data_IF_124576132783
#
_entry.id   IF_124576132783
#
_cell.length_a   1.000
_cell.length_b   1.000
_cell.length_c   1.000
_cell.angle_alpha   90.00
_cell.angle_beta   90.00
_cell.angle_gamma   90.00
#
_symmetry.space_group_name_H-M   'P 1'
#
loop_
_entity.id
_entity.type
_entity.pdbx_description
1 polymer ?
#
# COMPACT_ATOMS: atom_id res chain seq x y z
N UNK A 1 -41.85 -47.64 -28.16
CA UNK A 1 -43.01 -47.25 -27.41
C UNK A 1 -43.98 -47.44 -28.27
N UNK A 2 -44.37 -47.15 -29.71
CA UNK A 2 -45.33 -47.39 -30.60
C UNK A 2 -45.76 -48.79 -30.87
N UNK A 3 -44.96 -49.35 -30.76
CA UNK A 3 -45.64 -51.11 -31.44
C UNK A 3 -46.52 -52.09 -29.81
N UNK A 4 -45.47 -51.17 -28.75
CA UNK A 4 -46.57 -51.75 -27.48
C UNK A 4 -48.00 -50.84 -27.44
N UNK A 5 -47.81 -49.61 -27.76
CA UNK A 5 -49.40 -48.93 -27.61
C UNK A 5 -50.38 -49.68 -28.97
N UNK A 6 -49.67 -49.54 -29.89
CA UNK A 6 -50.40 -50.67 -31.14
C UNK A 6 -50.84 -52.28 -30.36
N UNK A 7 -50.14 -52.57 -29.67
CA UNK A 7 -50.84 -53.91 -29.35
C UNK A 7 -51.87 -53.84 -28.39
N UNK A 8 -51.81 -52.34 -27.30
CA UNK A 8 -52.66 -52.39 -26.29
C UNK A 8 -53.87 -51.88 -26.90
N UNK A 9 -53.61 -51.09 -27.82
CA UNK A 9 -55.01 -50.89 -28.68
C UNK A 9 -55.68 -52.60 -29.38
N UNK A 10 -54.94 -53.08 -29.66
CA UNK A 10 -55.39 -54.39 -30.60
C UNK A 10 -56.45 -54.93 -29.61
N UNK A 11 -55.88 -54.73 -28.35
CA UNK A 11 -56.73 -55.97 -27.40
C UNK A 11 -57.38 -55.41 -26.80
N UNK A 12 -57.50 -53.78 -26.83
CA UNK A 12 -58.88 -53.30 -26.29
C UNK A 12 -59.69 -53.82 -27.00
N UNK A 13 -59.71 -53.08 -28.40
CA UNK A 13 -60.48 -53.65 -29.39
C UNK A 13 -61.19 -54.99 -29.50
N UNK A 14 -60.52 -56.28 -29.41
CA UNK A 14 -60.94 -57.59 -29.32
C UNK A 14 -61.59 -57.56 -27.41
N UNK A 15 -61.45 -57.04 -27.21
CA UNK A 15 -61.95 -57.23 -25.25
C UNK A 15 -63.34 -56.52 -25.61
N UNK A 16 -63.54 -55.46 -26.11
CA UNK A 16 -64.26 -54.43 -26.69
C UNK A 16 -65.60 -55.60 -27.46
N UNK A 17 -65.18 -56.16 -28.46
CA UNK A 17 -65.83 -56.77 -29.79
C UNK A 17 -66.17 -58.09 -29.12
N UNK A 18 -65.52 -58.65 -27.83
CA UNK A 18 -66.46 -59.72 -27.19
C UNK A 18 -67.29 -59.06 -25.89
N UNK A 19 -66.73 -58.14 -25.88
CA UNK A 19 -68.19 -57.59 -24.52
C UNK A 19 -69.33 -57.14 -25.79
N UNK A 20 -69.24 -56.55 -26.62
CA UNK A 20 -69.91 -56.38 -27.49
C UNK A 20 -71.28 -57.28 -27.62
N UNK A 21 -70.78 -58.74 -28.23
CA UNK A 21 -71.05 -59.58 -28.81
C UNK A 21 -71.88 -60.61 -27.49
N UNK A 22 -71.16 -60.71 -26.05
CA UNK A 22 -72.13 -60.98 -25.13
C UNK A 22 -73.44 -60.35 -24.77
N UNK A 23 -73.10 -59.13 -24.74
CA UNK A 23 -74.31 -58.05 -24.31
C UNK A 23 -74.90 -56.65 -24.96
N UNK A 24 -75.72 -57.78 -25.79
CA UNK A 24 -76.82 -57.51 -26.83
C UNK A 24 -78.19 -56.61 -26.42
N UNK A 25 -78.47 -56.39 -25.13
CA UNK A 25 -79.73 -56.39 -24.06
C UNK A 25 -79.36 -54.43 -24.06
N UNK A 26 -80.78 -53.84 -24.52
CA UNK A 26 -81.34 -52.37 -24.36
C UNK A 26 -81.57 -52.25 -22.79
N UNK A 27 -81.49 -50.71 -22.26
CA UNK A 27 -82.07 -50.17 -21.14
C UNK A 27 -82.91 -48.95 -21.69
N UNK A 28 -83.47 -48.78 -20.94
CA UNK A 28 -83.93 -47.71 -21.10
C UNK A 28 -83.36 -46.24 -19.95
N UNK A 29 -83.12 -45.27 -20.33
CA UNK A 29 -81.81 -44.28 -20.16
C UNK A 29 -82.82 -43.25 -19.37
N UNK A 30 -83.28 -42.65 -18.52
CA UNK A 30 -83.48 -41.14 -18.02
C UNK A 30 -82.09 -40.04 -17.52
N UNK A 31 -82.39 -39.01 -18.46
CA UNK A 31 -81.22 -37.98 -18.26
C UNK A 31 -82.03 -36.94 -17.64
N UNK A 32 -81.52 -36.28 -16.94
CA UNK A 32 -81.69 -34.51 -16.21
C UNK A 32 -82.70 -34.07 -17.25
N UNK A 33 -83.86 -33.79 -16.72
CA UNK A 33 -85.17 -33.58 -17.54
C UNK A 33 -86.05 -34.34 -17.75
N UNK A 34 -86.25 -35.73 -17.27
CA UNK A 34 -86.97 -36.76 -17.38
C UNK A 34 -87.50 -37.20 -18.60
N UNK A 35 -86.45 -36.76 -19.52
CA UNK A 35 -86.18 -37.40 -20.70
C UNK A 35 -86.20 -38.79 -20.80
N UNK A 36 -86.89 -39.74 -20.93
CA UNK A 36 -86.46 -41.56 -21.23
C UNK A 36 -86.47 -41.72 -22.65
N UNK A 37 -85.16 -41.91 -22.62
CA UNK A 37 -84.47 -42.76 -24.11
C UNK A 37 -84.58 -44.81 -24.35
N UNK A 38 -85.50 -44.47 -24.56
CA UNK A 38 -86.03 -46.05 -24.77
C UNK A 38 -85.01 -46.85 -25.70
N UNK A 39 -84.58 -48.24 -25.36
CA UNK A 39 -84.09 -49.38 -25.89
C UNK A 39 -82.56 -48.98 -26.39
N UNK A 40 -81.87 -47.94 -25.42
CA UNK A 40 -80.71 -47.88 -26.06
C UNK A 40 -79.32 -48.65 -25.51
N UNK A 41 -78.72 -49.68 -26.44
CA UNK A 41 -78.07 -50.69 -26.47
C UNK A 41 -76.85 -50.26 -25.16
N UNK A 42 -76.69 -51.22 -24.45
CA UNK A 42 -75.65 -51.55 -23.16
C UNK A 42 -74.10 -51.25 -23.59
N UNK A 43 -73.71 -51.51 -24.91
CA UNK A 43 -72.28 -50.92 -25.68
C UNK A 43 -72.14 -49.64 -25.91
N UNK A 44 -72.69 -48.81 -26.00
CA UNK A 44 -73.52 -47.62 -25.88
C UNK A 44 -73.03 -46.38 -25.33
N UNK A 45 -73.75 -47.18 -23.54
CA UNK A 45 -72.99 -46.58 -22.31
C UNK A 45 -71.55 -46.72 -22.53
N UNK A 46 -71.03 -47.95 -22.57
CA UNK A 46 -69.57 -48.08 -22.39
C UNK A 46 -68.87 -47.47 -23.20
N UNK A 47 -69.10 -47.16 -24.44
CA UNK A 47 -68.42 -46.52 -25.34
C UNK A 47 -68.43 -45.21 -25.23
N UNK A 48 -69.79 -44.47 -24.80
CA UNK A 48 -69.39 -42.81 -23.57
C UNK A 48 -68.69 -43.00 -22.96
N UNK A 49 -68.74 -44.10 -21.77
CA UNK A 49 -68.04 -44.23 -20.28
C UNK A 49 -66.27 -44.11 -20.60
N UNK A 50 -65.84 -44.52 -21.32
CA UNK A 50 -64.58 -45.09 -21.50
C UNK A 50 -64.19 -43.42 -22.88
N UNK A 51 -65.11 -43.12 -23.72
CA UNK A 51 -64.72 -42.02 -24.10
C UNK A 51 -64.95 -40.56 -23.36
N UNK A 52 -65.57 -40.82 -22.46
CA UNK A 52 -65.00 -39.57 -21.77
C UNK A 52 -63.77 -40.12 -20.54
N UNK A 53 -63.29 -41.26 -20.23
CA UNK A 53 -62.50 -41.37 -19.79
C UNK A 53 -61.21 -40.84 -20.35
N UNK A 54 -61.31 -41.25 -21.91
CA UNK A 54 -60.11 -40.96 -22.56
C UNK A 54 -59.92 -39.43 -23.07
N UNK A 55 -61.02 -38.84 -22.85
CA UNK A 55 -61.04 -37.23 -23.19
C UNK A 55 -60.62 -36.59 -21.71
N UNK A 56 -60.83 -37.10 -20.69
CA UNK A 56 -60.63 -36.44 -19.51
C UNK A 56 -58.79 -36.47 -19.33
N UNK A 57 -58.14 -38.16 -19.50
CA UNK A 57 -57.16 -38.56 -19.56
C UNK A 57 -56.19 -37.83 -20.50
N UNK A 58 -56.73 -37.11 -21.58
CA UNK A 58 -56.80 -36.19 -23.08
C UNK A 58 -56.09 -34.85 -22.55
N UNK A 59 -57.00 -34.23 -21.91
CA UNK A 59 -57.30 -33.11 -20.98
C UNK A 59 -56.17 -32.67 -19.91
N UNK A 60 -55.79 -33.66 -19.24
CA UNK A 60 -55.08 -33.91 -17.71
C UNK A 60 -53.57 -33.83 -18.32
N UNK A 61 -53.34 -34.83 -19.71
CA UNK A 61 -52.20 -34.62 -20.22
C UNK A 61 -51.85 -33.35 -20.84
N UNK A 62 -52.56 -32.53 -21.66
CA UNK A 62 -52.75 -31.72 -22.24
C UNK A 62 -52.07 -30.38 -20.60
N UNK A 63 -52.62 -30.78 -20.09
CA UNK A 63 -52.56 -29.47 -18.89
C UNK A 63 -51.25 -29.40 -18.38
N UNK A 64 -50.63 -31.04 -18.01
CA UNK A 64 -49.88 -30.99 -18.00
C UNK A 64 -48.39 -30.70 -18.86
N UNK A 65 -48.57 -30.96 -19.94
CA UNK A 65 -47.62 -30.45 -20.91
C UNK A 65 -47.24 -29.15 -21.00
N UNK A 66 -48.62 -28.58 -21.22
CA UNK A 66 -48.67 -26.56 -21.11
C UNK A 66 -47.93 -26.45 -20.25
N UNK A 67 -48.18 -27.01 -18.78
CA UNK A 67 -47.19 -26.33 -17.43
C UNK A 67 -45.96 -26.81 -18.51
N UNK A 68 -45.40 -27.67 -18.10
CA UNK A 68 -43.76 -28.42 -18.39
C UNK A 68 -43.50 -27.32 -19.30
N UNK A 69 -44.40 -27.10 -20.59
CA UNK A 69 -43.65 -26.13 -21.44
C UNK A 69 -43.23 -24.89 -21.38
N UNK A 70 -44.53 -24.17 -20.28
CA UNK A 70 -44.47 -22.91 -19.03
C UNK A 70 -43.36 -23.00 -19.11
N UNK A 71 -42.91 -23.84 -17.99
CA UNK A 71 -41.71 -23.92 -17.13
C UNK A 71 -40.59 -24.06 -17.49
N UNK A 72 -40.18 -25.25 -19.09
CA UNK A 72 -39.40 -24.88 -19.46
C UNK A 72 -39.15 -24.04 -20.18
N UNK A 73 -40.28 -22.69 -21.01
CA UNK A 73 -39.82 -21.73 -21.70
C UNK A 73 -39.31 -20.65 -20.56
N UNK A 74 -39.92 -20.56 -19.51
CA UNK A 74 -39.30 -19.58 -18.30
C UNK A 74 -37.58 -19.62 -18.00
N UNK A 75 -37.65 -20.83 -18.04
CA UNK A 75 -36.06 -21.17 -17.40
C UNK A 75 -35.05 -20.77 -18.56
N UNK A 76 -35.57 -21.32 -20.06
CA UNK A 76 -34.71 -20.88 -21.16
C UNK A 76 -35.06 -19.55 -20.93
N UNK A 77 -36.18 -18.24 -20.96
CA UNK A 77 -36.20 -17.06 -21.03
C UNK A 77 -35.21 -16.54 -20.11
N UNK A 78 -34.65 -17.22 -18.71
CA UNK A 78 -33.85 -16.72 -17.59
C UNK A 78 -32.64 -17.04 -18.08
N UNK A 79 -32.29 -17.96 -18.42
CA UNK A 79 -30.86 -18.31 -19.23
C UNK A 79 -30.19 -17.90 -20.08
N UNK A 80 -31.31 -17.92 -21.14
CA UNK A 80 -31.05 -16.71 -21.79
C UNK A 80 -30.84 -14.98 -21.71
N UNK A 81 -31.31 -14.21 -20.67
CA UNK A 81 -31.14 -13.22 -20.28
C UNK A 81 -29.92 -13.52 -19.45
N UNK A 82 -29.57 -14.41 -18.25
CA UNK A 82 -28.25 -14.80 -17.92
C UNK A 82 -27.10 -14.33 -18.45
N UNK A 83 -26.63 -15.20 -19.72
CA UNK A 83 -25.96 -15.21 -20.86
C UNK A 83 -25.91 -14.17 -21.43
N UNK A 84 -27.11 -13.45 -21.59
CA UNK A 84 -26.65 -11.80 -22.49
C UNK A 84 -26.02 -10.91 -21.51
N UNK A 85 -26.26 -11.34 -19.84
CA UNK A 85 -25.61 -10.38 -18.88
C UNK A 85 -24.52 -10.82 -19.14
N UNK A 86 -24.28 -11.95 -19.13
CA UNK A 86 -22.25 -12.47 -18.74
C UNK A 86 -21.81 -12.33 -19.98
N UNK A 87 -22.13 -12.27 -21.49
CA UNK A 87 -21.34 -12.08 -22.38
C UNK A 87 -21.37 -10.05 -22.73
N UNK A 88 -22.30 -9.69 -22.23
CA UNK A 88 -22.42 -7.99 -22.20
C UNK A 88 -21.39 -7.78 -20.98
N UNK A 89 -21.08 -8.39 -19.72
CA UNK A 89 -19.59 -8.27 -18.58
C UNK A 89 -18.68 -8.71 -19.42
N UNK A 90 -18.44 -9.84 -19.87
CA UNK A 90 -17.19 -10.41 -20.65
C UNK A 90 -16.69 -8.95 -21.76
N UNK A 91 -17.59 -8.57 -22.48
CA UNK A 91 -17.28 -7.46 -23.37
C UNK A 91 -16.64 -6.27 -22.60
N UNK A 92 -17.47 -5.97 -21.40
CA UNK A 92 -17.35 -5.01 -21.22
C UNK A 92 -15.95 -5.18 -20.02
N UNK A 93 -15.52 -6.10 -20.06
CA UNK A 93 -14.14 -6.61 -19.16
C UNK A 93 -13.02 -6.35 -20.24
N UNK A 94 -13.16 -6.73 -21.34
CA UNK A 94 -12.24 -7.42 -22.81
C UNK A 94 -12.06 -5.45 -22.71
N UNK A 95 -13.08 -4.40 -22.98
CA UNK A 95 -12.81 -3.14 -22.87
C UNK A 95 -12.20 -2.37 -22.49
N UNK A 96 -12.13 -2.68 -20.91
CA UNK A 96 -11.52 -2.29 -19.82
C UNK A 96 -10.19 -2.62 -19.43
N UNK A 97 -10.12 -3.48 -19.95
CA UNK A 97 -8.69 -4.18 -20.63
C UNK A 97 -7.71 -3.47 -21.18
N UNK A 98 -8.41 -3.15 -22.63
CA UNK A 98 -8.03 -2.35 -23.80
C UNK A 98 -8.30 -0.70 -23.45
N UNK A 99 -8.35 -0.37 -22.46
CA UNK A 99 -8.25 0.82 -21.90
C UNK A 99 -9.51 2.07 -22.41
N UNK A 100 -10.11 1.26 -23.52
CA UNK A 100 -11.52 1.21 -24.11
C UNK A 100 -12.50 1.82 -22.89
N UNK A 101 -12.48 3.02 -21.61
CA UNK A 101 -13.30 3.06 -20.77
C UNK A 101 -14.76 3.23 -21.08
N UNK A 102 -15.20 4.31 -21.97
CA UNK A 102 -15.98 4.43 -22.79
C UNK A 102 -17.35 3.74 -22.97
N UNK A 103 -16.47 2.79 -23.86
CA UNK A 103 -16.95 1.54 -24.31
C UNK A 103 -17.60 0.59 -22.85
N UNK A 104 -16.30 0.16 -22.18
CA UNK A 104 -16.90 -0.39 -21.13
C UNK A 104 -17.71 0.21 -20.14
N UNK A 105 -17.87 1.40 -19.80
CA UNK A 105 -18.81 1.80 -19.08
C UNK A 105 -19.99 1.92 -19.50
N UNK A 106 -20.54 2.18 -20.87
CA UNK A 106 -21.41 1.39 -21.75
C UNK A 106 -22.13 0.36 -21.74
N UNK A 107 -20.86 -0.68 -21.56
CA UNK A 107 -21.53 -2.20 -21.36
C UNK A 107 -21.68 -2.42 -20.02
N UNK A 108 -21.09 -1.93 -18.50
CA UNK A 108 -21.54 -2.25 -17.61
C UNK A 108 -22.51 -1.57 -17.01
N UNK A 109 -22.87 -0.53 -17.93
CA UNK A 109 -24.24 0.14 -17.45
C UNK A 109 -25.24 -0.29 -17.82
N UNK A 110 -25.66 -1.07 -18.93
CA UNK A 110 -26.05 -2.09 -19.35
C UNK A 110 -26.18 -3.43 -18.75
N UNK A 111 -25.18 -4.22 -18.00
CA UNK A 111 -25.51 -5.21 -17.06
C UNK A 111 -26.13 -4.49 -16.15
N UNK A 112 -25.57 -3.48 -15.55
CA UNK A 112 -26.49 -3.03 -14.28
C UNK A 112 -28.24 -2.38 -14.75
N UNK A 113 -28.23 -2.46 -15.75
CA UNK A 113 -30.09 -2.42 -16.00
C UNK A 113 -30.77 -3.26 -16.13
N UNK A 114 -30.08 -4.43 -16.43
CA UNK A 114 -30.61 -5.80 -16.60
C UNK A 114 -30.61 -6.52 -15.52
N UNK A 115 -29.49 -6.26 -13.86
CA UNK A 115 -29.00 -6.65 -12.81
C UNK A 115 -28.24 -5.84 -12.04
N UNK A 116 -29.28 -4.90 -10.88
CA UNK A 116 -29.15 -3.74 -10.39
C UNK A 116 -28.13 -3.82 -9.64
N UNK A 117 -27.55 -5.43 -9.19
CA UNK A 117 -27.57 -5.93 -8.04
C UNK A 117 -25.69 -6.21 -8.36
N UNK A 118 -25.55 -6.84 -9.68
CA UNK A 118 -24.47 -6.86 -10.26
C UNK A 118 -23.55 -6.91 -9.74
N UNK A 119 -22.46 -7.28 -8.48
CA UNK A 119 -21.26 -6.59 -7.64
C UNK A 119 -20.25 -6.42 -8.65
N UNK A 120 -19.62 -6.98 -9.42
CA UNK A 120 -19.23 -7.56 -10.60
C UNK A 120 -18.66 -6.26 -11.36
N UNK A 121 -19.73 -6.30 -12.25
CA UNK A 121 -20.24 -4.70 -12.78
C UNK A 121 -19.78 -3.27 -12.22
N UNK A 122 -20.90 -3.28 -10.80
CA UNK A 122 -20.50 -2.20 -9.99
C UNK A 122 -19.38 -1.88 -9.69
N UNK A 123 -18.24 -3.06 -9.34
CA UNK A 123 -16.86 -2.66 -9.44
C UNK A 123 -16.17 -1.94 -10.15
N UNK A 124 -16.56 -3.02 -11.45
CA UNK A 124 -16.06 -2.43 -12.61
C UNK A 124 -16.04 -0.47 -12.84
N UNK A 125 -17.50 -0.26 -12.99
CA UNK A 125 -17.61 1.15 -12.92
C UNK A 125 -17.35 1.73 -11.71
N UNK A 126 -16.91 1.32 -10.65
CA UNK A 126 -16.30 1.96 -9.87
C UNK A 126 -14.76 2.49 -9.97
N UNK A 127 -14.20 1.28 -10.52
CA UNK A 127 -12.93 1.32 -11.02
C UNK A 127 -12.66 2.63 -12.16
N UNK A 128 -13.59 2.05 -13.11
CA UNK A 128 -13.41 3.38 -14.24
C UNK A 128 -13.83 4.95 -13.81
N UNK A 129 -15.01 4.80 -13.06
CA UNK A 129 -15.06 6.35 -12.43
C UNK A 129 -13.41 6.55 -11.32
N UNK A 130 -13.24 6.15 -10.98
CA UNK A 130 -11.71 6.05 -9.78
C UNK A 130 -10.74 6.78 -10.90
N UNK A 131 -10.45 5.54 -11.86
CA UNK A 131 -9.27 6.34 -12.84
C UNK A 131 -9.91 7.60 -13.58
N UNK A 132 -11.14 8.01 -13.90
CA UNK A 132 -11.34 9.51 -14.38
C UNK A 132 -11.50 10.37 -13.05
N UNK A 133 -11.19 10.62 -12.03
CA UNK A 133 -11.07 10.91 -10.48
C UNK A 133 -12.39 11.60 -10.13
N UNK A 134 -13.45 10.81 -10.85
CA UNK A 134 -14.75 11.34 -10.58
C UNK A 134 -15.28 10.13 -9.19
N UNK A 135 -14.64 10.56 -7.98
CA UNK A 135 -14.37 9.80 -6.46
C UNK A 135 -15.43 9.27 -5.85
N UNK A 136 -16.38 10.63 -6.09
CA UNK A 136 -17.73 10.53 -5.82
C UNK A 136 -18.61 9.38 -6.20
N UNK A 137 -18.56 9.42 -7.70
CA UNK A 137 -19.62 8.48 -8.27
C UNK A 137 -19.03 6.70 -7.85
N UNK A 138 -17.43 6.88 -7.79
CA UNK A 138 -16.81 5.70 -7.77
C UNK A 138 -16.87 5.58 -6.38
N UNK A 139 -16.85 6.01 -5.25
CA UNK A 139 -18.15 5.73 -3.69
C UNK A 139 -18.86 4.90 -4.06
N UNK A 140 -19.98 6.00 -4.44
CA UNK A 140 -21.49 5.25 -4.72
C UNK A 140 -21.63 3.76 -5.22
N UNK A 141 -21.10 3.58 -6.48
CA UNK A 141 -20.92 2.02 -6.93
C UNK A 141 -20.17 1.04 -6.47
N UNK A 142 -19.07 1.45 -5.35
CA UNK A 142 -18.26 0.21 -4.65
C UNK A 142 -19.18 0.31 -3.28
N UNK A 143 -20.15 1.27 -2.46
CA UNK A 143 -21.22 1.18 -1.66
C UNK A 143 -22.04 0.44 -2.13
N UNK A 144 -22.64 0.51 -3.27
CA UNK A 144 -23.98 -0.68 -4.06
C UNK A 144 -23.33 -1.96 -4.02
N UNK A 145 -21.68 -2.29 -4.47
CA UNK A 145 -21.16 -3.48 -4.34
C UNK A 145 -21.11 -3.90 -3.43
N UNK A 146 -20.57 -3.38 -2.17
CA UNK A 146 -20.29 -3.63 -0.36
C UNK A 146 -21.99 -3.88 -0.03
N UNK A 147 -23.36 -3.76 -1.04
CA UNK A 147 -24.67 -4.28 -0.28
C UNK A 147 -25.05 -5.59 -0.81
N UNK A 148 -24.35 -6.32 -1.82
CA UNK A 148 -24.48 -7.22 -2.59
C UNK A 148 -23.63 -8.24 -1.93
N UNK A 149 -21.90 -7.49 -1.45
CA UNK A 149 -21.02 -8.34 -0.88
C UNK A 149 -20.27 -7.84 0.66
N UNK A 150 -21.11 -7.93 1.52
CA UNK A 150 -20.35 -7.01 2.51
C UNK A 150 -19.02 -7.56 2.88
N UNK A 151 -18.56 -8.84 2.97
CA UNK A 151 -17.29 -9.47 3.01
C UNK A 151 -16.61 -9.69 1.68
N UNK A 152 -16.69 -9.25 0.72
CA UNK A 152 -15.64 -8.89 -0.39
C UNK A 152 -14.38 -8.39 -0.77
N UNK A 153 -13.29 -8.97 -0.22
CA UNK A 153 -12.08 -8.11 -0.20
C UNK A 153 -12.00 -7.19 -1.09
N UNK A 154 -12.45 -7.57 -2.66
CA UNK A 154 -11.56 -6.90 -3.64
C UNK A 154 -12.51 -5.28 -3.15
N UNK A 155 -13.95 -5.36 -2.92
CA UNK A 155 -14.75 -4.03 -2.48
C UNK A 155 -14.45 -3.48 -1.65
N UNK A 156 -14.22 -4.05 -0.17
CA UNK A 156 -13.39 -3.39 0.75
C UNK A 156 -12.48 -2.69 0.58
N UNK A 157 -11.66 -3.31 -0.04
CA UNK A 157 -10.06 -2.74 -0.57
C UNK A 157 -10.18 -1.62 -1.63
N UNK A 158 -11.46 -1.55 -2.46
CA UNK A 158 -11.51 -0.54 -3.50
C UNK A 158 -12.23 0.69 -3.08
N UNK A 159 -13.09 0.62 -1.81
CA UNK A 159 -13.39 1.40 -0.37
C UNK A 159 -12.47 1.65 0.33
N UNK A 160 -11.88 1.12 0.59
CA UNK A 160 -10.31 1.88 1.51
C UNK A 160 -9.71 2.99 0.28
N UNK A 161 -9.26 2.44 -0.83
CA UNK A 161 -8.87 3.57 -1.59
C UNK A 161 -9.37 4.38 -2.45
N UNK A 162 -10.59 4.62 -2.31
CA UNK A 162 -11.14 5.68 -2.76
C UNK A 162 -11.36 6.62 -1.44
N UNK A 163 -11.57 6.37 -0.41
CA UNK A 163 -11.58 7.14 0.86
C UNK A 163 -10.17 7.62 0.83
N UNK A 164 -9.04 7.20 0.71
CA UNK A 164 -7.69 7.81 0.86
C UNK A 164 -7.40 8.71 -0.46
N UNK A 165 -8.15 8.16 -0.95
CA UNK A 165 -7.93 9.35 -2.30
C UNK A 165 -8.72 10.60 -2.15
N UNK A 166 -10.14 10.58 -1.56
CA UNK A 166 -10.37 11.56 -0.95
C UNK A 166 -10.35 12.12 0.42
N UNK A 167 -8.51 11.73 0.86
CA UNK A 167 -8.23 12.32 1.93
C UNK A 167 -9.10 11.62 3.54
N UNK A 168 -10.26 11.18 3.13
CA UNK A 168 -10.82 10.72 4.17
C UNK A 168 -10.14 9.54 4.88
N UNK A 169 -9.54 9.56 5.73
CA UNK A 169 -8.31 8.64 6.13
C UNK A 169 -8.91 7.84 7.18
N UNK A 170 -10.16 8.66 8.17
CA UNK A 170 -10.65 7.49 8.99
C UNK A 170 -11.69 6.81 8.26
N UNK A 171 -11.95 6.86 7.76
CA UNK A 171 -13.15 6.19 6.86
C UNK A 171 -12.59 4.74 6.38
N UNK A 172 -11.41 5.13 5.58
CA UNK A 172 -10.55 4.10 4.88
C UNK A 172 -9.86 3.61 5.76
N UNK A 173 -9.42 3.69 7.52
CA UNK A 173 -9.28 2.87 8.67
C UNK A 173 -10.53 1.75 8.61
N UNK A 174 -11.39 2.05 8.54
CA UNK A 174 -12.32 0.93 8.74
C UNK A 174 -12.56 0.35 8.28
N UNK A 175 -12.52 0.26 7.04
CA UNK A 175 -12.44 -0.79 5.88
C UNK A 175 -10.89 -1.07 6.13
N UNK A 176 -10.28 -1.12 5.88
CA UNK A 176 -9.09 -1.77 6.23
C UNK A 176 -8.92 -2.76 7.65
N UNK A 177 -9.78 -1.90 8.85
CA UNK A 177 -9.81 -3.21 9.86
C UNK A 177 -11.03 -4.16 9.40
N UNK A 178 -12.09 -3.91 8.74
CA UNK A 178 -13.16 -4.80 7.85
C UNK A 178 -12.22 -5.60 7.66
N UNK A 179 -11.04 -5.48 6.51
CA UNK A 179 -10.42 -6.28 5.75
C UNK A 179 -9.46 -7.33 6.84
N UNK A 180 -8.74 -6.50 7.88
CA UNK A 180 -8.19 -6.98 8.89
C UNK A 180 -9.12 -8.01 9.55
N UNK A 181 -9.79 -8.13 9.87
CA UNK A 181 -10.94 -9.08 10.50
C UNK A 181 -11.01 -10.13 9.72
N UNK A 182 -11.36 -10.36 8.38
CA UNK A 182 -11.05 -11.01 7.42
C UNK A 182 -9.86 -12.00 7.30
N UNK A 183 -8.85 -11.23 7.30
CA UNK A 183 -7.76 -12.16 7.03
C UNK A 183 -6.62 -11.15 8.03
N UNK A 184 -6.23 -11.62 9.40
CA UNK A 184 -5.18 -10.86 10.21
C UNK A 184 -4.25 -11.16 9.95
N UNK A 185 -3.54 -12.23 9.13
CA UNK A 185 -2.17 -12.40 8.62
C UNK A 185 -1.79 -11.72 7.33
N UNK A 186 -2.31 -10.68 6.84
CA UNK A 186 -2.14 -10.56 5.05
C UNK A 186 -1.31 -9.07 5.38
N UNK A 187 0.13 -9.09 5.75
CA UNK A 187 0.64 -7.62 5.87
C UNK A 187 0.33 -6.50 5.01
N UNK A 188 -0.51 -6.94 3.82
CA UNK A 188 -0.38 -6.02 2.76
C UNK A 188 -1.31 -5.22 3.19
N UNK A 189 -2.44 -5.55 3.85
CA UNK A 189 -3.86 -4.75 4.64
C UNK A 189 -3.30 -3.65 5.77
N UNK A 190 -1.98 -4.21 6.30
CA UNK A 190 -1.52 -3.76 7.78
C UNK A 190 -0.40 -2.88 6.94
N UNK A 191 0.23 -3.16 6.42
CA UNK A 191 0.81 -2.15 5.37
C UNK A 191 0.45 -0.51 4.84
N UNK A 192 -1.02 -1.18 4.17
CA UNK A 192 -1.84 -0.03 3.85
C UNK A 192 -2.17 1.47 5.34
N UNK A 193 -2.79 0.34 6.28
CA UNK A 193 -3.54 0.96 7.51
C UNK A 193 -1.88 1.97 8.23
N UNK A 194 -0.85 0.99 8.23
CA UNK A 194 0.47 1.83 8.57
C UNK A 194 0.94 3.05 7.91
N UNK A 195 0.94 2.96 6.81
CA UNK A 195 1.10 4.22 5.61
C UNK A 195 0.36 5.05 5.77
N UNK A 196 -0.49 5.36 6.07
CA UNK A 196 -2.07 6.47 6.59
C UNK A 196 -1.76 6.41 7.55
N UNK A 197 -1.22 5.71 8.61
CA UNK A 197 -0.92 6.64 10.42
C UNK A 197 0.50 7.34 9.74
N UNK A 198 1.24 6.51 9.50
CA UNK A 198 2.93 7.54 9.35
C UNK A 198 2.52 8.59 8.71
N UNK A 199 1.89 9.36 7.41
CA UNK A 199 1.27 10.07 6.86
C UNK A 199 0.88 10.90 7.43
N UNK A 200 0.23 10.61 8.75
CA UNK A 200 -0.71 11.61 9.55
C UNK A 200 0.62 11.76 11.02
N UNK A 201 1.95 11.51 11.23
CA UNK A 201 2.68 11.42 11.90
C UNK A 201 1.72 10.47 13.64
N UNK A 202 1.07 9.54 13.32
CA UNK A 202 0.33 9.27 14.23
C UNK A 202 1.29 8.54 14.97
N UNK A 203 2.25 8.39 15.19
CA UNK A 203 3.38 7.75 15.57
C UNK A 203 3.07 6.52 16.83
N UNK A 204 2.00 6.48 17.84
CA UNK A 204 1.34 5.32 18.54
C UNK A 204 1.03 4.16 17.58
N UNK A 205 -0.06 5.22 17.06
CA UNK A 205 -0.87 3.95 15.79
C UNK A 205 0.08 3.12 15.07
N UNK A 206 0.77 3.90 14.37
CA UNK A 206 1.98 3.30 13.58
C UNK A 206 2.72 1.63 14.10
N UNK A 207 3.26 2.41 15.84
CA UNK A 207 3.80 1.16 16.06
C UNK A 207 3.07 0.08 16.45
N UNK A 208 1.82 0.34 16.85
CA UNK A 208 1.08 -0.89 17.29
C UNK A 208 0.36 -1.51 15.79
N UNK A 209 0.56 -1.18 14.52
CA UNK A 209 0.33 -2.15 13.75
C UNK A 209 1.43 -2.34 13.17
N UNK A 210 2.88 -1.80 13.26
CA UNK A 210 3.86 -2.54 12.79
C UNK A 210 4.61 -3.38 13.85
N UNK A 211 3.82 -3.95 15.65
CA UNK A 211 4.11 -4.56 16.19
C UNK A 211 3.41 -6.13 15.24
N UNK A 212 2.12 -5.94 14.98
CA UNK A 212 1.17 -6.59 13.94
C UNK A 212 1.82 -7.08 12.98
N UNK A 213 2.23 -6.63 12.35
CA UNK A 213 2.91 -6.64 11.10
C UNK A 213 4.38 -7.90 10.95
N UNK A 214 5.27 -7.29 12.17
CA UNK A 214 6.14 -8.23 12.55
C UNK A 214 5.77 -9.77 12.88
N UNK A 215 4.67 -9.91 13.34
CA UNK A 215 3.80 -11.48 14.04
C UNK A 215 3.35 -11.91 12.86
N UNK A 216 3.40 -11.01 11.47
CA UNK A 216 2.81 -11.84 10.19
C UNK A 216 3.95 -12.92 9.60
N UNK A 217 4.07 -13.84 8.79
CA UNK A 217 5.17 -14.66 8.40
C UNK A 217 5.68 -13.87 7.09
N UNK A 218 6.42 -13.08 7.56
CA UNK A 218 7.99 -12.70 6.89
C UNK A 218 8.96 -13.32 5.90
N UNK A 219 9.01 -12.66 5.12
CA UNK A 219 10.81 -12.99 4.71
C UNK A 219 11.78 -12.91 5.46
N UNK A 220 12.94 -13.23 5.32
CA UNK A 220 13.97 -12.87 6.48
C UNK A 220 14.31 -11.39 5.37
N UNK A 221 14.75 -11.26 4.57
CA UNK A 221 14.49 -9.90 3.94
C UNK A 221 13.24 -8.76 4.59
N UNK A 222 11.96 -9.05 4.54
CA UNK A 222 10.90 -8.12 5.01
C UNK A 222 11.46 -7.81 6.18
N UNK A 223 11.26 -9.16 7.12
CA UNK A 223 11.73 -8.61 8.86
C UNK A 223 13.12 -8.01 9.01
N UNK A 224 14.05 -8.06 8.61
CA UNK A 224 14.98 -6.90 8.77
C UNK A 224 14.63 -5.71 8.32
N UNK A 225 14.42 -5.75 7.13
CA UNK A 225 13.25 -4.32 6.50
C UNK A 225 12.55 -3.46 7.27
N UNK A 226 11.46 -4.72 8.06
CA UNK A 226 10.31 -3.73 8.94
C UNK A 226 10.91 -3.69 10.51
N UNK A 227 11.98 -4.40 10.80
CA UNK A 227 12.97 -4.07 11.88
C UNK A 227 13.97 -2.75 12.01
N UNK A 228 14.40 -2.43 10.95
CA UNK A 228 14.36 -1.35 10.97
C UNK A 228 13.83 -0.07 10.63
N UNK A 229 12.31 -0.26 9.95
CA UNK A 229 11.12 1.07 10.22
C UNK A 229 10.54 0.50 11.46
N UNK A 230 10.81 -0.22 12.75
CA UNK A 230 10.38 -0.16 13.95
C UNK A 230 10.99 0.66 14.61
N UNK A 231 12.35 0.69 14.50
CA UNK A 231 13.06 1.83 15.14
C UNK A 231 13.26 3.08 14.33
N UNK A 232 12.77 3.32 13.59
CA UNK A 232 12.55 4.46 12.73
C UNK A 232 11.51 5.49 13.23
N UNK A 233 10.05 4.21 13.65
CA UNK A 233 8.88 4.45 14.59
C UNK A 233 9.14 4.87 15.62
N UNK A 234 10.21 4.09 16.48
CA UNK A 234 10.30 4.28 18.03
C UNK A 234 10.99 5.75 18.02
N UNK A 235 12.11 5.92 17.06
CA UNK A 235 12.47 7.19 16.92
C UNK A 235 11.30 8.74 16.76
N UNK A 236 11.01 8.43 15.99
CA UNK A 236 10.16 9.79 15.78
C UNK A 236 8.92 9.63 16.58
N UNK A 237 8.42 8.32 17.52
CA UNK A 237 7.51 8.59 19.00
C UNK A 237 8.10 9.63 19.78
N UNK A 238 9.81 9.48 20.05
CA UNK A 238 10.60 9.90 21.06
C UNK A 238 10.60 11.47 20.66
N UNK A 239 10.79 11.54 19.62
CA UNK A 239 10.87 13.41 19.03
C UNK A 239 9.27 13.49 18.97
N UNK A 240 8.27 12.80 19.32
CA UNK A 240 7.22 13.51 19.16
C UNK A 240 6.80 13.50 20.80
N UNK A 241 7.34 13.19 21.94
CA UNK A 241 7.42 12.78 23.79
C UNK A 241 8.50 14.31 23.78
N UNK A 242 9.41 14.66 23.48
CA UNK A 242 9.99 15.41 23.41
C UNK A 242 9.43 16.64 23.17
N UNK A 243 8.43 17.21 21.74
CA UNK A 243 7.70 18.09 21.69
C UNK A 243 6.29 18.49 22.52
N UNK A 244 6.15 17.38 23.07
CA UNK A 244 5.20 17.27 23.96
C UNK A 244 4.92 17.44 25.21
N UNK A 245 6.60 17.80 25.99
CA UNK A 245 7.38 17.81 27.43
C UNK A 245 7.84 16.45 28.13
N UNK A 246 6.84 15.14 27.20
CA UNK A 246 7.32 14.49 28.11
C UNK A 246 8.58 13.42 27.85
N UNK A 247 9.63 14.82 28.04
CA UNK A 247 11.07 14.22 27.93
C UNK A 247 11.93 13.35 29.01
N UNK A 248 10.96 12.83 29.54
CA UNK A 248 11.47 11.10 30.44
C UNK A 248 11.15 10.10 29.53
N UNK A 249 10.20 10.00 28.89
CA UNK A 249 9.73 8.78 28.09
C UNK A 249 10.68 9.08 27.17
N UNK A 250 11.20 10.31 26.19
CA UNK A 250 11.71 10.35 25.33
C UNK A 250 13.11 9.73 24.99
N UNK A 251 13.40 10.45 26.31
CA UNK A 251 15.32 10.31 26.65
C UNK A 251 15.29 8.75 26.94
N UNK A 252 14.70 7.89 27.69
CA UNK A 252 14.66 6.25 28.26
C UNK A 252 14.38 5.74 26.63
N UNK A 253 13.44 5.87 25.40
CA UNK A 253 13.07 5.43 24.62
C UNK A 253 14.43 5.79 23.38
N UNK A 254 15.26 7.14 23.26
CA UNK A 254 16.88 7.36 22.85
C UNK A 254 17.63 6.55 23.56
N UNK A 255 17.65 6.29 24.78
CA UNK A 255 18.82 5.50 25.09
C UNK A 255 17.71 4.05 24.51
N UNK A 256 17.28 3.02 24.43
CA UNK A 256 16.67 2.00 24.42
C UNK A 256 17.19 1.50 22.46
N UNK A 257 16.91 2.91 21.88
CA UNK A 257 17.06 2.92 20.34
C UNK A 257 19.09 2.55 20.09
N UNK A 258 19.35 3.14 20.95
CA UNK A 258 21.19 3.42 20.88
C UNK A 258 21.81 1.74 21.44
N UNK A 259 20.92 1.63 22.07
CA UNK A 259 21.02 0.13 22.96
C UNK A 259 20.70 -0.99 21.90
N UNK A 260 19.59 -1.13 21.07
CA UNK A 260 19.44 -1.63 20.21
C UNK A 260 20.26 -1.98 18.57
N UNK A 261 20.37 -0.15 18.14
CA UNK A 261 21.60 0.33 17.00
C UNK A 261 22.35 0.81 17.21
N UNK A 262 23.24 0.87 17.95
CA UNK A 262 24.63 1.34 17.96
C UNK A 262 24.95 2.35 17.23
N UNK A 263 25.09 2.15 15.91
CA UNK A 263 25.14 3.06 14.42
C UNK A 263 23.74 4.49 14.52
N UNK A 264 22.92 3.80 15.39
CA UNK A 264 21.78 5.49 14.92
C UNK A 264 21.93 6.27 15.74
N UNK A 265 22.94 7.01 14.65
CA UNK A 265 23.80 8.39 14.65
C UNK A 265 22.40 9.25 15.26
N UNK A 266 21.51 9.69 14.83
CA UNK A 266 19.74 10.90 14.99
C UNK A 266 19.60 10.43 16.13
N UNK A 267 19.82 9.17 16.77
CA UNK A 267 18.92 8.93 18.19
C UNK A 267 20.45 9.78 19.47
N UNK A 268 21.52 9.29 18.98
CA UNK A 268 22.34 10.26 19.25
C UNK A 268 22.56 11.97 19.62
N UNK A 269 22.39 12.14 18.24
CA UNK A 269 22.48 14.05 18.13
C UNK A 269 21.08 14.29 18.93
N UNK A 270 19.86 13.65 19.07
CA UNK A 270 18.41 13.67 19.38
C UNK A 270 18.98 13.62 21.32
N UNK A 271 19.45 12.67 21.56
CA UNK A 271 19.45 12.66 23.13
C UNK A 271 20.31 14.03 23.71
N UNK A 272 21.46 14.16 22.92
CA UNK A 272 22.34 15.01 23.89
C UNK A 272 21.94 16.89 23.02
N UNK A 273 20.69 16.74 22.10
CA UNK A 273 19.92 17.86 21.97
C UNK A 273 19.04 18.06 23.13
N UNK A 274 18.56 16.95 23.62
CA UNK A 274 17.39 17.21 24.81
C UNK A 274 18.14 17.20 25.93
N UNK A 275 19.35 17.00 25.91
CA UNK A 275 20.34 17.13 27.47
C UNK A 275 20.73 18.61 27.51
N UNK A 276 21.41 19.34 26.42
CA UNK A 276 21.16 20.54 26.41
C UNK A 276 20.39 21.38 26.79
N UNK A 277 19.11 21.03 26.14
CA UNK A 277 17.83 21.78 26.54
C UNK A 277 17.20 21.58 27.89
N UNK A 278 18.15 20.80 28.83
CA UNK A 278 17.73 20.41 29.75
C UNK A 278 18.73 21.44 30.89
N UNK A 279 19.78 22.06 30.32
CA UNK A 279 20.91 22.46 31.09
C UNK A 279 22.03 21.14 31.48
N UNK A 280 21.70 20.04 31.38
CA UNK A 280 22.41 18.70 31.62
C UNK A 280 23.74 18.39 30.48
N UNK A 281 24.31 19.61 29.96
CA UNK A 281 25.43 19.86 29.22
C UNK A 281 26.77 18.47 28.95
N UNK A 282 26.63 18.01 30.03
CA UNK A 282 27.63 17.03 30.67
C UNK A 282 27.37 15.98 30.40
N UNK A 283 25.98 15.39 30.50
CA UNK A 283 25.20 14.13 29.76
C UNK A 283 25.03 14.19 28.01
N UNK A 284 25.13 15.69 27.68
CA UNK A 284 24.96 15.98 26.30
C UNK A 284 26.24 15.23 25.96
N UNK A 285 27.30 16.20 26.37
CA UNK A 285 28.83 15.87 26.05
C UNK A 285 29.02 14.39 25.64
N UNK A 286 29.05 13.70 26.86
CA UNK A 286 29.05 12.22 27.17
C UNK A 286 28.54 11.42 26.08
N UNK A 287 27.12 11.81 25.60
CA UNK A 287 26.67 11.09 25.28
C UNK A 287 27.12 10.80 23.22
N UNK A 288 27.16 12.95 22.80
CA UNK A 288 28.29 12.47 21.93
C UNK A 288 29.35 11.98 21.46
N UNK A 289 30.46 11.96 22.68
CA UNK A 289 31.62 11.39 22.33
C UNK A 289 30.73 9.87 22.56
N UNK A 290 30.43 9.53 22.92
CA UNK A 290 30.50 7.80 23.20
C UNK A 290 29.26 8.09 21.72
N UNK A 291 28.27 8.56 20.80
CA UNK A 291 28.02 7.93 19.50
C UNK A 291 29.44 8.25 18.50
N UNK A 292 30.42 9.28 18.68
CA UNK A 292 31.63 9.56 17.97
C UNK A 292 32.45 8.41 17.80
N UNK A 293 33.06 7.81 19.27
CA UNK A 293 33.55 6.83 19.54
C UNK A 293 33.09 5.38 18.68
N UNK A 294 31.53 5.49 18.90
CA UNK A 294 31.17 4.67 17.81
C UNK A 294 31.41 4.21 16.20
N UNK A 295 30.89 5.36 16.30
CA UNK A 295 30.33 5.73 14.56
C UNK A 295 31.47 6.05 13.70
N UNK A 296 32.52 6.77 14.44
CA UNK A 296 33.36 7.62 14.36
C UNK A 296 32.43 8.81 12.64
N UNK A 297 31.39 9.18 13.23
CA UNK A 297 30.50 9.97 12.26
C UNK A 297 30.93 11.12 12.13
N UNK A 298 31.49 12.11 11.32
CA UNK A 298 31.71 13.34 10.76
C UNK A 298 30.36 14.58 11.61
N UNK A 299 29.49 13.81 11.04
CA UNK A 299 28.38 14.28 11.51
C UNK A 299 28.15 14.38 13.06
N UNK A 300 28.57 13.69 13.88
CA UNK A 300 29.20 14.11 15.43
C UNK A 300 30.29 14.91 15.77
N UNK A 301 31.41 14.74 15.05
CA UNK A 301 31.94 15.57 15.14
C UNK A 301 31.95 17.09 15.13
N UNK A 302 31.02 17.54 13.52
CA UNK A 302 30.38 19.00 13.46
C UNK A 302 29.54 19.01 15.34
N UNK A 303 28.70 18.36 15.35
CA UNK A 303 28.25 18.35 16.72
C UNK A 303 28.56 18.55 18.05
N UNK A 304 29.73 18.04 18.22
CA UNK A 304 30.85 17.84 19.33
C UNK A 304 31.88 18.94 19.16
N UNK A 305 31.97 19.90 17.94
CA UNK A 305 32.48 20.95 18.12
C UNK A 305 31.64 22.16 18.43
N UNK A 306 30.43 22.16 17.36
CA UNK A 306 29.48 23.46 18.11
C UNK A 306 29.12 23.23 19.64
N UNK A 307 29.28 21.86 20.11
CA UNK A 307 28.90 22.28 21.92
C UNK A 307 30.49 22.38 22.21
N UNK A 308 31.37 21.95 22.23
CA UNK A 308 32.59 22.45 23.02
C UNK A 308 32.31 24.10 22.70
N UNK A 309 32.54 24.31 21.44
CA UNK A 309 32.57 25.86 21.56
C UNK A 309 31.46 26.92 22.28
N UNK A 310 30.55 26.06 22.07
CA UNK A 310 29.28 27.05 22.74
C UNK A 310 29.75 26.76 24.54
N UNK A 311 30.49 25.92 24.44
CA UNK A 311 30.57 26.12 26.07
C UNK A 311 31.85 26.57 26.48
N UNK A 312 32.48 27.46 25.87
CA UNK A 312 34.15 27.93 25.68
C UNK A 312 35.24 27.30 26.03
N UNK A 313 35.28 25.88 26.19
CA UNK A 313 36.33 24.71 26.45
C UNK A 313 36.88 24.18 24.55
N UNK A 314 36.99 24.92 23.66
CA UNK A 314 37.86 24.57 22.52
C UNK A 314 39.30 23.57 22.56
N UNK A 315 40.06 23.66 23.90
CA UNK A 315 40.84 22.78 24.16
C UNK A 315 40.37 21.22 23.58
N UNK A 316 39.67 20.79 24.06
CA UNK A 316 39.11 19.43 24.15
C UNK A 316 38.32 19.24 23.28
N UNK A 317 37.98 20.13 22.74
CA UNK A 317 37.62 19.80 20.95
C UNK A 317 38.93 19.25 19.84
N UNK A 318 39.74 20.55 19.92
CA UNK A 318 41.37 20.41 19.05
C UNK A 318 41.92 18.86 20.08
N UNK A 319 41.77 18.58 21.29
CA UNK A 319 42.50 17.65 21.20
C UNK A 319 41.83 15.90 20.37
N UNK A 320 40.27 16.02 20.72
CA UNK A 320 39.41 14.82 20.18
C UNK A 320 39.97 14.89 18.51
N UNK A 321 39.91 15.96 17.69
CA UNK A 321 40.31 16.44 16.62
C UNK A 321 41.89 15.21 16.70
N UNK A 322 43.07 16.02 16.88
CA UNK A 322 43.98 15.52 16.91
C UNK A 322 44.51 13.76 16.81
N UNK A 323 43.60 13.28 18.19
CA UNK A 323 43.46 12.19 18.48
C UNK A 323 42.90 11.44 17.22
N UNK A 324 41.98 12.11 16.76
CA UNK A 324 41.12 11.49 15.48
C UNK A 324 42.52 11.36 14.59
N UNK A 325 43.08 12.12 14.17
CA UNK A 325 44.11 12.37 12.88
C UNK A 325 45.64 11.48 13.33
N UNK A 326 45.77 11.23 14.31
CA UNK A 326 46.82 10.15 14.56
C UNK A 326 46.54 8.95 14.41
N UNK A 327 45.10 8.56 14.78
CA UNK A 327 44.99 6.86 13.91
C UNK A 327 44.75 6.91 12.77
N UNK A 328 44.38 8.21 12.17
CA UNK A 328 44.66 7.97 10.45
C UNK A 328 44.88 9.47 9.85
N UNK A 329 46.38 9.44 9.47
CA UNK A 329 46.81 10.43 9.45
C UNK A 329 46.90 11.13 7.85
N UNK A 330 46.52 10.07 6.97
CA UNK A 330 45.56 10.09 5.59
C UNK A 330 44.59 10.15 5.51
N UNK A 331 43.70 10.57 6.37
CA UNK A 331 42.28 10.64 6.50
C UNK A 331 42.03 12.91 5.72
N UNK A 332 42.53 13.39 4.98
CA UNK A 332 42.08 14.59 5.01
C UNK A 332 41.35 15.44 5.07
N UNK A 333 39.84 14.47 5.11
CA UNK A 333 38.78 14.77 5.28
C UNK A 333 38.50 15.93 6.32
N UNK A 334 39.72 14.55 7.74
CA UNK A 334 39.44 14.89 9.13
C UNK A 334 40.49 16.06 9.15
N UNK A 335 41.76 16.16 8.46
CA UNK A 335 42.15 17.58 8.80
C UNK A 335 41.47 18.85 7.89
N UNK A 336 40.93 18.88 7.11
CA UNK A 336 40.18 19.86 6.43
C UNK A 336 39.63 20.35 7.68
N UNK A 337 38.39 19.26 8.54
CA UNK A 337 37.73 19.48 9.52
C UNK A 337 38.68 20.82 10.94
N UNK A 338 39.90 19.80 11.26
CA UNK A 338 40.64 20.44 11.78
C UNK A 338 40.82 22.16 11.27
N UNK A 339 41.69 21.99 10.07
CA UNK A 339 41.92 23.30 9.97
C UNK A 339 40.33 24.50 9.58
N UNK A 340 39.38 24.14 9.62
CA UNK A 340 38.55 24.96 9.58
C UNK A 340 38.18 25.04 11.06
N UNK A 341 38.44 24.11 12.00
CA UNK A 341 38.17 24.67 13.54
C UNK A 341 39.06 25.67 13.93
N UNK A 342 40.67 25.43 13.69
CA UNK A 342 41.66 26.36 14.32
C UNK A 342 41.46 27.82 13.25
N UNK A 343 41.49 27.82 12.27
CA UNK A 343 40.54 28.91 11.47
C UNK A 343 39.37 29.80 12.30
N UNK A 344 38.20 29.04 12.43
CA UNK A 344 37.48 29.11 13.53
C UNK A 344 37.71 30.18 14.69
N UNK A 345 39.10 29.63 15.58
CA UNK A 345 39.59 29.63 16.69
C UNK A 345 40.80 30.79 16.57
N UNK A 346 40.80 31.80 15.56
CA UNK A 346 41.73 32.57 15.09
C UNK A 346 43.34 31.68 15.02
N UNK A 347 43.38 31.11 15.40
CA UNK A 347 44.75 29.98 15.69
C UNK A 347 45.17 29.92 13.79
N UNK A 348 45.32 31.01 13.40
CA UNK A 348 45.89 31.07 11.63
C UNK A 348 46.99 30.59 11.52
N UNK A 349 48.15 30.17 12.15
CA UNK A 349 49.00 29.37 11.78
C UNK A 349 49.05 28.03 11.99
N UNK A 350 48.24 27.38 12.95
CA UNK A 350 48.06 26.17 12.89
C UNK A 350 47.25 25.64 12.05
N UNK A 351 45.74 26.68 11.39
CA UNK A 351 45.25 26.36 10.31
C UNK A 351 46.13 26.64 9.01
N UNK A 352 46.79 27.01 8.86
CA UNK A 352 47.90 27.59 7.65
C UNK A 352 48.67 25.91 7.67
N UNK A 353 49.12 25.37 8.77
CA UNK A 353 49.66 24.07 8.61
C UNK A 353 49.36 22.83 8.76
N UNK A 354 47.80 23.01 9.20
CA UNK A 354 47.07 21.65 8.80
C UNK A 354 46.18 21.85 7.32
N UNK A 355 45.80 23.04 6.51
CA UNK A 355 45.56 22.72 5.44
C UNK A 355 46.45 22.68 4.40
N UNK A 356 48.05 22.62 4.92
CA UNK A 356 49.01 22.09 3.58
C UNK A 356 49.65 21.00 4.28
N UNK A 357 48.82 20.24 5.67
CA UNK A 357 49.10 19.11 5.19
C UNK A 357 48.48 17.77 4.07
N UNK A 358 47.00 18.54 3.60
CA UNK A 358 46.41 18.31 3.21
C UNK A 358 46.83 18.06 1.90
N UNK A 359 46.70 16.81 0.89
CA UNK A 359 47.15 16.93 -0.19
C UNK A 359 46.25 17.13 -1.19
N UNK A 360 45.87 18.47 -1.76
CA UNK A 360 44.95 19.26 -2.55
C UNK A 360 44.56 17.97 -3.99
N UNK A 361 45.42 17.12 -4.56
CA UNK A 361 45.25 16.08 -5.50
C UNK A 361 44.45 15.08 -5.12
N UNK A 362 44.80 14.94 -3.51
CA UNK A 362 43.94 13.92 -3.07
C UNK A 362 42.38 14.38 -2.62
N UNK A 363 42.48 15.29 -1.76
CA UNK A 363 41.27 16.15 -1.72
C UNK A 363 40.72 17.51 -2.22
N UNK A 364 40.07 17.27 -3.30
CA UNK A 364 39.46 18.29 -4.47
C UNK A 364 38.14 18.74 -3.86
N UNK A 365 38.16 19.12 -3.40
CA UNK A 365 36.68 19.79 -3.09
C UNK A 365 37.17 21.85 -3.17
N UNK A 366 35.98 22.27 -3.47
CA UNK A 366 36.14 23.88 -3.80
C UNK A 366 36.18 24.30 -2.51
N UNK A 367 35.61 23.91 -1.17
CA UNK A 367 35.25 24.35 -0.07
C UNK A 367 37.05 24.53 0.23
N UNK A 368 37.67 23.40 0.43
CA UNK A 368 39.16 23.58 0.64
C UNK A 368 39.68 24.71 0.41
N UNK A 369 39.62 25.30 -1.20
CA UNK A 369 40.39 26.34 -2.03
C UNK A 369 40.22 27.64 -1.35
N UNK A 370 38.27 27.78 -0.93
CA UNK A 370 37.83 28.83 -0.10
C UNK A 370 38.65 28.99 0.96
N UNK A 371 38.63 27.88 1.77
CA UNK A 371 39.45 27.81 3.23
C UNK A 371 40.75 28.62 2.92
N UNK A 372 41.74 28.08 1.94
CA UNK A 372 42.97 28.42 2.09
C UNK A 372 43.16 29.72 1.96
N UNK A 373 42.34 30.03 0.90
CA UNK A 373 41.92 31.93 0.63
C UNK A 373 42.04 32.78 1.88
N UNK A 374 40.73 32.03 2.37
CA UNK A 374 40.43 32.55 3.93
C UNK A 374 41.63 32.58 4.72
N UNK A 375 42.35 32.26 4.89
CA UNK A 375 43.66 31.94 5.56
C UNK A 375 44.89 32.51 5.10
N UNK A 376 44.81 32.84 3.90
CA UNK A 376 45.72 33.52 3.36
C UNK A 376 45.56 35.14 3.48
N UNK A 377 43.90 35.29 3.74
CA UNK A 377 43.71 36.42 3.54
C UNK A 377 43.62 36.92 4.38
N UNK A 378 43.80 36.27 5.87
CA UNK A 378 43.56 36.96 7.30
C UNK A 378 45.49 37.11 7.82
N UNK A 379 46.52 36.40 6.80
CA UNK A 379 47.77 36.72 6.64
C UNK A 379 48.41 37.81 5.75
N UNK A 380 47.53 38.51 5.37
CA UNK A 380 47.71 39.33 4.46
C UNK A 380 48.08 39.09 3.04
N UNK A 381 48.08 37.71 3.05
CA UNK A 381 48.46 37.66 1.27
C UNK A 381 47.32 37.76 0.55
N UNK A 382 47.06 38.61 -0.19
CA UNK A 382 45.68 39.01 -1.16
C UNK A 382 46.27 38.37 -1.94
N UNK A 383 47.49 38.02 -2.21
CA UNK A 383 47.66 38.07 -3.91
C UNK A 383 47.34 36.16 -4.04
N UNK A 384 47.93 35.87 -3.26
CA UNK A 384 47.61 33.88 -2.95
C UNK A 384 46.09 33.61 -2.73
N UNK A 385 45.54 34.81 -1.76
CA UNK A 385 43.97 34.82 -1.50
C UNK A 385 42.93 34.55 -2.62
N UNK A 386 43.48 35.54 -3.79
CA UNK A 386 42.73 35.71 -4.88
C UNK A 386 42.70 34.80 -5.97
N UNK A 387 43.92 34.27 -6.01
CA UNK A 387 44.51 32.82 -6.28
C UNK A 387 43.54 31.91 -6.02
N UNK A 388 43.63 31.07 -4.73
CA UNK A 388 42.77 30.00 -4.29
C UNK A 388 41.15 29.92 -4.55
N UNK A 389 40.68 31.61 -4.43
CA UNK A 389 39.33 31.90 -4.65
C UNK A 389 39.38 31.68 -5.80
N UNK A 390 39.86 32.07 -7.03
CA UNK A 390 39.88 31.49 -7.93
C UNK A 390 39.89 30.08 -8.69
N UNK A 391 40.71 29.45 -7.95
CA UNK A 391 40.47 27.99 -8.09
C UNK A 391 39.37 27.15 -7.21
N UNK A 392 38.78 27.71 -6.28
CA UNK A 392 37.44 27.57 -6.18
C UNK A 392 36.14 27.60 -6.84
N UNK A 393 36.16 29.09 -7.46
CA UNK A 393 34.87 29.40 -8.34
C UNK A 393 35.47 28.62 -9.88
N UNK A 394 36.05 28.22 -9.93
CA UNK A 394 36.74 27.54 -11.52
C UNK A 394 35.87 25.64 -10.92
N UNK A 395 35.58 25.54 -10.44
CA UNK A 395 35.27 24.02 -10.13
C UNK A 395 33.76 24.32 -10.25
N UNK A 396 33.38 23.02 -10.86
CA UNK A 396 31.34 22.38 -11.42
C UNK A 396 30.95 21.73 -10.03
N UNK A 397 31.89 21.94 -8.85
CA UNK A 397 31.29 21.33 -7.33
C UNK A 397 30.68 22.54 -6.42
N UNK A 398 29.56 22.36 -5.98
CA UNK A 398 29.44 22.91 -5.02
C UNK A 398 30.06 23.39 -3.82
N UNK A 399 30.48 25.04 -3.90
CA UNK A 399 31.44 25.47 -2.75
C UNK A 399 31.22 25.06 -1.10
N UNK A 400 30.13 24.74 -0.90
CA UNK A 400 29.97 24.07 0.77
C UNK A 400 29.65 22.11 0.72
N UNK A 401 30.54 21.35 1.05
CA UNK A 401 29.86 20.35 1.27
C UNK A 401 28.94 19.71 1.82
N UNK A 402 27.79 19.27 0.84
CA UNK A 402 26.60 19.14 1.03
C UNK A 402 26.64 17.58 1.83
N UNK A 403 25.40 17.29 2.19
CA UNK A 403 24.56 16.30 2.99
C UNK A 403 24.11 15.53 1.90
N UNK A 404 24.39 14.20 1.94
CA UNK A 404 23.41 13.03 0.82
C UNK A 404 22.73 11.95 1.80
N UNK A 405 22.01 11.71 1.27
CA UNK A 405 21.12 10.35 1.94
C UNK A 405 21.95 9.06 1.18
N UNK A 406 22.50 8.34 2.20
CA UNK A 406 23.19 6.58 1.04
C UNK A 406 22.04 5.87 0.81
N UNK A 407 21.08 5.94 0.81
CA UNK A 407 19.93 5.09 -0.01
C UNK A 407 19.14 5.55 -1.15
N UNK A 408 19.21 6.99 -1.33
CA UNK A 408 18.12 7.02 -2.16
C UNK A 408 18.95 8.60 -3.28
N UNK A 409 20.25 8.81 -2.83
CA UNK A 409 21.48 10.08 -3.51
C UNK A 409 20.72 11.45 -2.83
N UNK A 410 19.58 11.67 -2.79
CA UNK A 410 19.07 12.72 -2.37
C UNK A 410 20.07 13.88 -1.77
N UNK A 411 20.57 14.96 -2.45
CA UNK A 411 21.24 15.81 -1.80
C UNK A 411 20.64 17.20 -0.92
N UNK A 412 21.31 17.64 0.23
CA UNK A 412 20.91 18.59 1.02
C UNK A 412 22.14 19.30 1.64
N UNK A 413 21.52 21.20 1.79
CA UNK A 413 22.48 21.49 2.76
C UNK A 413 22.75 21.26 4.02
N UNK A 414 20.94 21.03 4.42
CA UNK A 414 21.27 20.62 6.09
C UNK A 414 20.88 18.94 6.13
N UNK A 415 21.71 18.57 7.41
CA UNK A 415 21.51 17.33 7.79
C UNK A 415 19.99 16.82 8.45
N UNK A 416 19.14 15.94 8.53
CA UNK A 416 18.56 15.36 8.12
C UNK A 416 18.43 13.68 9.14
N UNK A 417 17.55 13.83 10.01
CA UNK A 417 17.67 12.16 10.47
C UNK A 417 16.78 11.42 9.69
N UNK A 418 15.68 11.68 9.11
CA UNK A 418 14.71 11.21 8.21
C UNK A 418 14.87 11.49 6.16
N UNK A 419 15.42 10.76 5.60
CA UNK A 419 15.26 11.22 4.11
C UNK A 419 13.84 11.78 3.90
N UNK A 420 13.62 13.20 3.67
CA UNK A 420 12.75 13.79 3.10
C UNK A 420 11.85 13.05 1.48
N UNK A 421 12.84 12.20 0.97
CA UNK A 421 12.70 11.57 -0.66
C UNK A 421 12.03 10.26 -0.10
N UNK A 422 13.19 9.15 0.66
CA UNK A 422 13.10 8.30 0.38
C UNK A 422 12.02 7.93 2.21
N UNK A 423 12.01 8.67 2.96
CA UNK A 423 11.78 8.30 4.42
C UNK A 423 12.47 7.23 4.96
N UNK A 424 13.90 6.72 4.74
CA UNK A 424 14.44 6.31 5.22
C UNK A 424 15.31 6.91 6.70
N UNK A 425 15.66 6.37 7.42
CA UNK A 425 16.06 6.99 9.16
C UNK A 425 17.42 6.70 8.98
N UNK A 426 19.08 7.52 9.63
CA UNK A 426 20.13 7.44 9.97
C UNK A 426 20.73 7.27 8.47
N UNK A 427 20.32 7.68 7.11
CA UNK A 427 20.75 7.83 5.93
C UNK A 427 21.63 8.64 5.27
N UNK A 428 21.41 10.12 6.62
CA UNK A 428 22.24 11.41 5.48
C UNK A 428 23.83 11.43 6.29
N UNK A 429 24.65 10.94 5.27
CA UNK A 429 26.05 11.74 5.45
C UNK A 429 26.93 12.52 5.10
N UNK A 430 27.89 13.62 5.40
CA UNK A 430 28.54 14.27 4.67
C UNK A 430 29.04 13.96 3.65
N UNK A 431 29.07 14.76 2.25
CA UNK A 431 29.75 14.14 1.07
C UNK A 431 30.70 14.71 0.59
N UNK A 432 31.82 14.33 1.69
CA UNK A 432 33.24 14.84 1.56
C UNK A 432 33.76 14.18 -0.14
N UNK A 433 33.71 13.06 -0.34
CA UNK A 433 34.22 12.78 -1.17
C UNK A 433 33.47 11.97 -2.43
N UNK A 434 32.48 13.22 -2.72
CA UNK A 434 31.63 12.61 -3.63
C UNK A 434 30.81 10.99 -3.78
N UNK A 435 30.50 9.96 -2.10
CA UNK A 435 30.62 8.83 -2.47
C UNK A 435 29.26 8.38 -2.97
N UNK A 436 28.25 9.43 -2.79
CA UNK A 436 26.91 9.54 -3.52
C UNK A 436 27.45 8.85 -4.95
N UNK A 437 27.56 10.16 -5.31
CA UNK A 437 27.99 9.95 -6.86
C UNK A 437 28.48 8.60 -7.57
N UNK A 438 29.66 8.38 -6.79
CA UNK A 438 30.08 7.11 -6.94
C UNK A 438 29.07 5.85 -7.00
N UNK A 439 28.43 5.15 -6.14
CA UNK A 439 27.41 4.78 -5.81
C UNK A 439 26.60 4.57 -7.28
N UNK A 440 25.97 5.28 -7.65
CA UNK A 440 25.03 5.84 -9.04
C UNK A 440 26.08 4.89 -10.18
N UNK A 441 27.46 5.27 -10.16
CA UNK A 441 27.94 4.89 -11.52
C UNK A 441 27.68 3.56 -11.64
N UNK A 442 27.72 2.35 -10.01
CA UNK A 442 27.89 1.25 -9.84
C UNK A 442 26.92 0.57 -10.02
N UNK A 443 25.76 0.71 -9.65
CA UNK A 443 24.70 0.33 -10.50
C UNK A 443 23.44 0.70 -11.44
N UNK A 444 24.59 1.70 -12.25
CA UNK A 444 24.09 1.82 -13.85
C UNK A 444 25.15 0.98 -14.97
N UNK A 445 25.91 0.14 -14.48
CA UNK A 445 27.17 -0.97 -15.33
C UNK A 445 26.80 -1.91 -14.60
#
# INVERSE_FOLDING_TARGET
MAKFTVFLVILFLTLLSVFAFFNSGSVDVTIWNGMTYKSVPLIALVLISTSIGIFTMFIVAAIRDASRYLDSWQIQRVQKKEAKIEESYSKGYEALFAERYEEAEELFTRVIGDEPEHVNALLRLGDICYRKSDLSKATNFYQRAKVGKPRSIETLLSLSKVYEAQHKRQDAIKYLDDLIEIDEHNPGFLYRKRDIYEGNNKWEETLEVQGKILKCKLSSEDEIRENKKLLGYKFELAKHHLATGEKDKAIKSLKAIIKTDKDFLAAYLTLADAYNADGNNKEAEAILLKGYDVTSSPVLLVRLEEHFISIGEPSTIIDLYQKASHKDPKDFSLQFFIAKLYYRLEMIDYAFDAINAIDAAAFSHPELHTLFGNVYERRSDYKKAAQEFKKALSSDKPLLVPYCCSSCDHISKEWSDRCPECNNWNTFILDINEICKIKKRQTSS
#
